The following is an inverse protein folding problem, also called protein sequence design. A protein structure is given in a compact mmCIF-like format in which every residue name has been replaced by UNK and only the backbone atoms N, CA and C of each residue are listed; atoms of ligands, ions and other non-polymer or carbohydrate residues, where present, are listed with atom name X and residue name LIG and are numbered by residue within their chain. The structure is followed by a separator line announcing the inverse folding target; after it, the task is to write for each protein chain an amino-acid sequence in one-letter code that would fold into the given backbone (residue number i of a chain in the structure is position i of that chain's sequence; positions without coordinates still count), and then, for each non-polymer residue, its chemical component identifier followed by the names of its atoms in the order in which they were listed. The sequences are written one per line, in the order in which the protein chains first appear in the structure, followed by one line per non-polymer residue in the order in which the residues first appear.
data_IF_591373948326
#
_entry.id   IF_591373948326
#
_cell.length_a   1.000
_cell.length_b   1.000
_cell.length_c   1.000
_cell.angle_alpha   90.00
_cell.angle_beta   90.00
_cell.angle_gamma   90.00
#
_symmetry.space_group_name_H-M   'P 1'
#
loop_
_entity.id
_entity.type
_entity.pdbx_description
1 polymer ?
#
# COMPACT_ATOMS: atom_id res chain seq x y z
N UNK A 1 -18.33 4.95 20.44
CA UNK A 1 -16.54 5.30 19.34
C UNK A 1 -16.63 4.07 18.70
N UNK A 2 -17.25 4.91 17.27
CA UNK A 2 -16.91 4.06 15.72
C UNK A 2 -15.29 4.29 15.68
N UNK A 3 -15.29 2.80 15.75
CA UNK A 3 -13.79 2.75 15.02
C UNK A 3 -13.80 2.34 13.29
N UNK A 4 -13.49 3.82 12.83
CA UNK A 4 -13.15 3.25 11.62
C UNK A 4 -11.79 2.97 10.94
N UNK A 5 -11.90 1.73 10.38
CA UNK A 5 -10.77 0.55 10.71
C UNK A 5 -9.54 1.79 9.53
N UNK A 6 -8.02 2.04 10.44
CA UNK A 6 -7.14 2.78 9.99
C UNK A 6 -6.99 1.92 8.65
N UNK A 7 -7.42 2.64 7.91
CA UNK A 7 -7.00 2.34 6.73
C UNK A 7 -5.46 2.93 6.02
N UNK A 8 -4.38 2.57 5.19
CA UNK A 8 -3.15 2.67 4.94
C UNK A 8 -3.48 3.41 3.73
N UNK A 9 -2.18 4.57 3.04
CA UNK A 9 -2.41 4.76 2.49
C UNK A 9 -0.50 5.14 1.79
N UNK A 10 0.00 4.43 0.60
CA UNK A 10 1.19 4.43 0.51
C UNK A 10 1.64 6.05 0.44
N UNK A 11 2.82 6.33 0.52
CA UNK A 11 3.33 7.86 0.59
C UNK A 11 3.32 8.07 -0.87
N UNK A 12 2.98 9.46 -1.40
CA UNK A 12 2.89 9.17 -3.14
C UNK A 12 2.64 8.19 -4.00
N UNK A 13 1.47 7.66 -3.40
CA UNK A 13 1.08 6.68 -4.26
C UNK A 13 0.75 6.84 -5.88
N UNK A 14 1.26 6.29 -6.70
CA UNK A 14 1.10 6.96 -8.32
C UNK A 14 0.05 6.36 -8.89
N UNK A 15 -0.65 5.32 -8.32
CA UNK A 15 -2.19 4.39 -8.61
C UNK A 15 -3.10 4.95 -8.17
N UNK A 16 -4.06 6.10 -8.66
CA UNK A 16 -4.90 7.36 -8.46
C UNK A 16 -6.00 6.31 -7.51
N UNK A 17 -6.35 4.29 -8.12
CA UNK A 17 -7.36 3.81 -7.45
C UNK A 17 -6.88 3.42 -5.77
N UNK A 18 -5.45 3.20 -5.86
CA UNK A 18 -5.02 2.79 -4.72
C UNK A 18 -5.41 3.79 -3.45
N UNK A 19 -4.99 5.34 -3.93
CA UNK A 19 -5.42 6.69 -3.27
C UNK A 19 -6.74 7.00 -3.39
N UNK A 20 -7.64 6.63 -3.87
CA UNK A 20 -9.31 6.72 -3.63
C UNK A 20 -9.89 6.53 -2.58
N UNK A 21 -10.60 7.47 -2.01
CA UNK A 21 -11.58 6.95 -0.51
C UNK A 21 -12.87 7.57 -0.92
N UNK A 22 -13.83 7.21 -0.10
CA UNK A 22 -15.37 7.17 -0.16
C UNK A 22 -15.92 8.10 0.95
N UNK A 23 -17.05 8.66 0.55
CA UNK A 23 -17.47 9.26 1.84
C UNK A 23 -18.84 9.62 1.85
N UNK A 24 -19.74 9.93 2.29
CA UNK A 24 -21.15 9.70 2.31
C UNK A 24 -21.57 11.13 3.03
N UNK A 25 -22.21 12.19 2.05
CA UNK A 25 -23.02 13.90 2.36
C UNK A 25 -23.96 13.11 2.60
N UNK A 26 -24.86 14.05 4.08
CA UNK A 26 -26.03 14.11 4.12
C UNK A 26 -26.59 15.52 4.60
N UNK A 27 -27.75 15.88 4.25
CA UNK A 27 -28.54 17.41 4.05
C UNK A 27 -28.66 17.66 5.74
N UNK A 28 -27.82 18.68 6.12
CA UNK A 28 -28.21 18.96 7.17
C UNK A 28 -29.47 18.76 8.05
N UNK A 29 -30.30 19.51 7.40
CA UNK A 29 -31.51 20.18 7.41
C UNK A 29 -32.79 19.07 7.98
N UNK A 30 -32.36 17.62 6.88
CA UNK A 30 -33.04 16.72 7.05
C UNK A 30 -32.09 15.05 6.91
N UNK A 31 -31.15 15.25 7.04
CA UNK A 31 -30.79 13.72 6.90
C UNK A 31 -30.91 13.28 5.98
N UNK A 32 -31.15 13.79 4.62
CA UNK A 32 -31.08 12.75 3.31
C UNK A 32 -29.82 13.08 2.26
N UNK A 33 -29.74 12.43 1.95
CA UNK A 33 -28.58 12.26 0.94
C UNK A 33 -28.40 13.73 0.08
N UNK A 34 -27.32 13.91 0.27
CA UNK A 34 -26.97 15.16 -0.64
C UNK A 34 -26.06 15.33 -2.06
N UNK A 35 -27.38 15.13 -2.26
CA UNK A 35 -26.59 15.49 -3.97
C UNK A 35 -26.79 15.95 -4.70
N UNK A 36 -25.67 16.20 -5.99
CA UNK A 36 -25.06 17.32 -7.44
C UNK A 36 -24.72 18.25 -6.24
N UNK A 37 -23.62 17.77 -4.64
CA UNK A 37 -22.74 18.92 -4.40
C UNK A 37 -21.54 19.35 -5.67
N UNK A 38 -21.15 20.25 -5.43
CA UNK A 38 -19.76 20.59 -5.53
C UNK A 38 -18.82 20.93 -4.48
N UNK A 39 -17.76 19.57 -4.20
CA UNK A 39 -16.68 19.92 -2.89
C UNK A 39 -15.90 20.27 -4.37
N UNK A 40 -15.54 21.79 -3.34
CA UNK A 40 -14.43 23.54 -3.97
C UNK A 40 -13.38 22.83 -3.09
N UNK A 41 -12.15 23.45 -3.61
CA UNK A 41 -11.38 24.04 -3.30
C UNK A 41 -11.47 24.39 -1.72
N UNK A 42 -11.44 24.30 -0.41
CA UNK A 42 -11.96 25.26 0.70
C UNK A 42 -12.50 23.88 1.48
N UNK A 43 -13.80 23.18 0.58
CA UNK A 43 -14.71 22.41 1.21
C UNK A 43 -14.24 21.30 2.01
N UNK A 44 -12.56 20.61 1.20
CA UNK A 44 -12.09 19.44 1.26
C UNK A 44 -10.78 19.86 2.17
N UNK A 45 -10.60 19.42 3.39
CA UNK A 45 -9.18 20.24 3.92
C UNK A 45 -8.28 19.15 4.45
N UNK A 46 -7.10 18.87 4.49
CA UNK A 46 -6.16 18.27 5.04
C UNK A 46 -5.45 18.89 5.53
N UNK A 47 -5.42 17.94 6.94
CA UNK A 47 -3.66 17.85 7.91
C UNK A 47 -2.68 16.92 7.85
N UNK A 48 -1.57 17.27 6.81
CA UNK A 48 -0.29 15.97 6.77
C UNK A 48 0.21 16.02 8.13
N UNK A 49 0.64 15.05 8.80
CA UNK A 49 1.32 14.82 10.22
C UNK A 49 1.28 16.02 11.46
N UNK A 50 0.15 16.28 11.36
CA UNK A 50 -0.53 17.21 12.00
C UNK A 50 -0.15 18.70 11.73
N UNK A 51 -0.04 19.18 10.44
CA UNK A 51 0.46 20.02 9.52
C UNK A 51 -0.85 21.22 9.98
N UNK A 52 -0.93 22.12 9.74
CA UNK A 52 -2.39 23.52 9.34
C UNK A 52 -2.91 22.98 8.49
N UNK A 53 -4.20 22.96 8.48
CA UNK A 53 -5.26 22.23 7.50
C UNK A 53 -4.97 23.23 6.53
N UNK A 54 -4.52 22.58 5.07
CA UNK A 54 -4.86 23.34 3.86
C UNK A 54 -5.86 22.68 2.83
N UNK A 55 -5.96 23.31 1.66
CA UNK A 55 -6.95 22.53 0.69
C UNK A 55 -6.11 21.05 0.41
N UNK A 56 -7.09 20.02 0.00
CA UNK A 56 -6.86 18.93 -0.93
C UNK A 56 -6.64 19.34 -2.31
N UNK A 57 -5.56 18.98 -3.03
CA UNK A 57 -5.41 19.44 -4.27
C UNK A 57 -6.07 18.13 -5.11
N UNK A 58 -6.37 17.00 -4.64
CA UNK A 58 -6.65 15.73 -5.37
C UNK A 58 -8.61 16.19 -5.93
N UNK A 59 -9.21 14.98 -6.65
CA UNK A 59 -10.48 15.51 -7.22
C UNK A 59 -11.65 14.65 -6.52
N UNK A 60 -12.38 15.81 -6.00
CA UNK A 60 -14.04 14.96 -5.87
C UNK A 60 -15.00 14.40 -6.55
N UNK A 61 -15.52 13.76 -6.90
CA UNK A 61 -16.75 13.50 -7.58
C UNK A 61 -17.82 12.67 -7.29
N UNK A 62 -19.12 12.91 -7.26
CA UNK A 62 -20.30 12.28 -6.88
C UNK A 62 -20.16 10.77 -7.83
N UNK A 63 -20.86 9.46 -6.86
CA UNK A 63 -20.49 8.22 -7.37
C UNK A 63 -22.27 8.20 -7.89
N UNK A 64 -23.30 8.19 -6.50
CA UNK A 64 -24.51 8.22 -6.64
C UNK A 64 -25.28 8.23 -5.20
N UNK A 65 -26.26 8.56 -5.13
CA UNK A 65 -27.26 8.56 -3.63
C UNK A 65 -26.57 9.28 -2.42
N UNK A 66 -25.84 10.55 -2.98
CA UNK A 66 -25.04 11.55 -1.59
C UNK A 66 -23.12 10.64 -1.36
N UNK A 67 -23.24 9.84 -1.74
CA UNK A 67 -21.94 9.11 -2.39
C UNK A 67 -20.56 9.70 -3.08
N UNK A 68 -19.63 10.39 -2.31
CA UNK A 68 -18.77 10.67 -3.43
C UNK A 68 -17.44 10.01 -3.17
N UNK A 69 -16.22 10.21 -3.98
CA UNK A 69 -15.37 9.91 -4.28
C UNK A 69 -14.05 10.75 -4.00
N UNK A 70 -12.59 10.88 -3.34
CA UNK A 70 -12.36 11.54 -3.93
C UNK A 70 -10.80 10.89 -3.96
N UNK A 71 -10.30 11.67 -4.99
CA UNK A 71 -9.12 10.77 -5.62
C UNK A 71 -8.07 11.67 -5.25
N UNK A 72 -7.28 11.46 -4.05
CA UNK A 72 -6.14 12.43 -3.11
C UNK A 72 -4.67 12.69 -4.16
N UNK A 73 -4.45 13.59 -4.60
CA UNK A 73 -3.16 13.65 -5.84
C UNK A 73 -2.54 12.96 -4.84
N UNK A 74 -1.19 12.83 -5.51
CA UNK A 74 0.22 11.99 -4.99
C UNK A 74 0.89 13.35 -4.08
N UNK A 75 0.54 14.46 -4.33
CA UNK A 75 1.30 15.52 -3.59
C UNK A 75 0.49 15.48 -2.20
N UNK A 76 -0.83 15.07 -2.04
CA UNK A 76 -1.80 15.27 -0.94
C UNK A 76 -0.90 14.15 0.54
N UNK A 77 -0.79 12.81 -0.05
CA UNK A 77 0.09 11.53 -0.13
C UNK A 77 1.34 11.88 0.33
N UNK A 78 2.23 13.26 0.13
CA UNK A 78 3.99 13.03 0.08
C UNK A 78 4.46 13.34 1.71
N UNK A 79 4.09 12.73 2.93
CA UNK A 79 4.06 13.28 4.39
C UNK A 79 3.62 12.08 5.13
N UNK A 80 4.90 11.30 5.67
CA UNK A 80 4.29 10.10 6.20
C UNK A 80 3.41 10.64 8.12
N UNK A 81 2.56 9.89 8.32
CA UNK A 81 2.00 9.66 9.49
C UNK A 81 0.74 9.99 9.24
N UNK A 82 0.11 10.82 10.26
CA UNK A 82 -1.62 10.88 10.14
C UNK A 82 -1.84 11.48 9.33
N UNK A 83 -2.55 11.28 8.30
CA UNK A 83 -3.32 12.24 7.19
C UNK A 83 -5.24 12.50 7.67
N UNK A 84 -5.34 13.69 7.95
CA UNK A 84 -6.66 14.16 8.58
C UNK A 84 -7.71 14.51 7.28
N UNK A 85 -8.39 14.34 7.40
CA UNK A 85 -9.51 15.15 6.29
C UNK A 85 -10.41 15.85 7.36
N UNK A 86 -10.62 17.00 6.64
CA UNK A 86 -12.28 17.74 7.28
C UNK A 86 -13.12 17.87 5.49
N UNK A 87 -14.14 17.57 5.55
CA UNK A 87 -15.19 17.75 4.55
C UNK A 87 -16.08 18.79 5.04
N UNK A 88 -16.48 20.24 4.72
CA UNK A 88 -17.28 21.01 5.09
C UNK A 88 -18.39 21.54 3.94
N UNK A 89 -19.29 21.11 3.73
CA UNK A 89 -19.83 21.96 2.62
C UNK A 89 -21.43 22.90 2.86
N UNK A 90 -21.68 23.44 2.35
CA UNK A 90 -23.07 24.15 2.89
C UNK A 90 -23.82 23.46 2.59
N UNK A 91 -24.86 23.41 3.80
CA UNK A 91 -26.43 23.17 4.00
C UNK A 91 -25.97 21.27 4.33
N UNK A 92 -24.39 20.93 4.45
CA UNK A 92 -24.03 19.38 4.48
C UNK A 92 -23.56 19.20 5.54
N UNK A 93 -23.85 18.15 6.51
CA UNK A 93 -23.14 17.70 7.67
C UNK A 93 -21.77 17.99 7.20
N UNK A 94 -20.30 18.17 8.35
CA UNK A 94 -19.57 17.88 8.28
C UNK A 94 -19.11 16.44 8.69
N UNK A 95 -17.82 16.06 8.26
CA UNK A 95 -17.05 14.58 8.00
C UNK A 95 -15.95 14.52 8.87
N UNK A 96 -15.19 14.61 9.62
CA UNK A 96 -13.94 14.03 9.72
C UNK A 96 -13.58 12.83 9.24
N UNK A 97 -12.31 12.81 8.94
CA UNK A 97 -11.65 11.09 8.82
C UNK A 97 -10.35 11.33 8.95
N UNK A 98 -9.16 9.96 9.72
CA UNK A 98 -8.35 9.94 9.43
C UNK A 98 -7.47 8.71 8.73
N UNK A 99 -6.89 8.93 8.31
CA UNK A 99 -6.15 7.83 7.27
C UNK A 99 -4.25 8.09 8.17
N UNK A 100 -3.86 6.71 7.76
CA UNK A 100 -2.36 6.92 7.81
C UNK A 100 -1.32 7.04 6.66
N UNK A 101 -0.95 7.50 6.52
CA UNK A 101 0.21 7.32 5.32
C UNK A 101 1.44 6.71 5.93
N UNK A 102 1.86 5.29 5.11
CA UNK A 102 3.15 4.73 5.22
C UNK A 102 4.04 4.23 4.33
N UNK A 103 4.94 4.52 4.67
CA UNK A 103 6.33 4.21 3.80
C UNK A 103 6.42 3.22 2.60
N UNK A 104 5.49 1.92 3.06
CA UNK A 104 5.84 0.64 2.32
C UNK A 104 4.58 0.62 1.54
N UNK A 105 4.65 -0.46 0.73
CA UNK A 105 3.37 -0.65 -0.28
C UNK A 105 2.48 -2.07 0.28
N UNK A 106 1.28 -1.60 0.87
CA UNK A 106 0.23 -1.94 1.62
C UNK A 106 -0.54 -2.88 1.18
N UNK A 107 -0.25 -2.85 -0.76
CA UNK A 107 -1.07 -4.17 -1.54
C UNK A 107 0.14 -5.09 -2.61
N UNK A 108 1.98 -4.34 -2.01
CA UNK A 108 2.31 -5.26 -3.05
C UNK A 108 3.33 -5.75 -1.87
N UNK A 109 3.40 -5.63 -0.44
CA UNK A 109 4.20 -6.11 0.43
C UNK A 109 3.07 -7.72 1.09
N UNK A 110 1.85 -7.40 0.85
CA UNK A 110 0.73 -8.77 1.56
C UNK A 110 1.41 -9.87 0.30
N UNK A 111 1.21 -9.16 -1.14
CA UNK A 111 1.31 -10.15 -1.78
C UNK A 111 2.89 -11.05 -1.92
N UNK A 112 3.91 -10.05 -1.36
CA UNK A 112 4.98 -10.92 -1.34
C UNK A 112 5.08 -12.16 -0.30
N UNK A 113 4.30 -11.83 0.61
CA UNK A 113 4.75 -12.26 1.80
C UNK A 113 3.53 -13.41 1.56
N UNK A 114 2.85 -13.58 0.70
CA UNK A 114 2.15 -14.62 0.44
C UNK A 114 2.57 -15.49 -0.68
N UNK A 115 3.22 -15.13 -1.50
CA UNK A 115 4.12 -15.75 -2.54
C UNK A 115 5.10 -16.42 -1.58
N UNK A 116 6.15 -15.85 -0.71
CA UNK A 116 6.68 -16.60 0.21
C UNK A 116 6.38 -17.90 1.11
N UNK A 117 5.16 -17.72 1.97
CA UNK A 117 4.30 -18.60 2.70
C UNK A 117 3.77 -19.83 1.78
N UNK A 118 3.74 -19.82 0.20
CA UNK A 118 2.84 -20.78 -0.56
C UNK A 118 4.58 -21.08 -0.73
N UNK A 119 5.37 -20.67 -1.08
CA UNK A 119 7.03 -21.34 -1.46
C UNK A 119 6.71 -21.01 -3.12
N UNK A 120 5.84 -19.87 -3.22
CA UNK A 120 5.83 -19.11 -5.25
C UNK A 120 7.07 -18.99 -5.04
N UNK A 121 8.51 -19.28 -4.40
CA UNK A 121 9.63 -18.38 -4.93
C UNK A 121 10.86 -19.10 -5.83
N UNK A 122 11.87 -18.68 -6.24
CA UNK A 122 12.66 -19.04 -6.70
C UNK A 122 14.19 -18.64 -6.15
N UNK A 123 15.39 -19.68 -5.44
CA UNK A 123 16.66 -19.36 -5.90
C UNK A 123 17.34 -19.49 -7.62
N UNK A 124 17.96 -18.65 -7.95
CA UNK A 124 18.20 -18.14 -8.85
C UNK A 124 19.80 -17.91 -8.53
N UNK A 125 20.01 -17.26 -10.06
CA UNK A 125 21.82 -16.65 -10.28
C UNK A 125 22.59 -17.17 -9.01
N UNK A 126 22.88 -18.55 -8.88
CA UNK A 126 23.87 -18.98 -7.54
C UNK A 126 25.25 -18.82 -7.87
N UNK A 127 25.82 -18.74 -7.17
CA UNK A 127 27.33 -18.58 -6.65
C UNK A 127 27.32 -19.56 -5.94
N UNK A 128 28.86 -20.24 -6.15
CA UNK A 128 29.30 -21.12 -4.91
C UNK A 128 30.79 -21.55 -4.90
N UNK A 129 31.48 -21.41 -3.86
CA UNK A 129 32.93 -21.14 -2.99
C UNK A 129 33.34 -22.84 -4.06
N UNK A 130 35.01 -23.00 -3.77
CA UNK A 130 35.15 -24.20 -4.30
C UNK A 130 35.24 -25.52 -3.35
N UNK A 131 34.71 -25.08 -2.34
CA UNK A 131 33.77 -26.67 -1.32
C UNK A 131 32.18 -26.87 -2.32
N UNK A 132 32.05 -26.26 -2.67
CA UNK A 132 30.80 -26.30 -3.34
C UNK A 132 29.53 -25.58 -2.49
N UNK A 133 29.95 -24.51 -1.64
CA UNK A 133 28.76 -24.22 -0.66
C UNK A 133 28.55 -22.93 -1.76
N UNK A 134 26.90 -22.34 -1.54
CA UNK A 134 26.90 -21.19 -1.65
C UNK A 134 27.01 -19.98 -1.25
N UNK A 135 27.68 -19.13 -2.11
CA UNK A 135 27.99 -17.61 -1.64
C UNK A 135 27.22 -16.83 -1.74
N UNK A 136 26.26 -16.68 -2.81
CA UNK A 136 25.72 -15.99 -3.28
C UNK A 136 24.61 -16.47 -4.07
N UNK A 137 23.54 -15.45 -4.29
CA UNK A 137 22.28 -15.72 -4.90
C UNK A 137 21.26 -14.91 -5.00
N UNK A 138 19.62 -15.31 -5.65
CA UNK A 138 18.78 -14.46 -5.70
C UNK A 138 17.43 -14.87 -5.49
N UNK A 139 16.91 -15.07 -4.45
CA UNK A 139 15.68 -14.98 -3.97
C UNK A 139 14.48 -14.16 -4.72
N UNK A 140 14.01 -15.20 -6.12
CA UNK A 140 12.82 -14.36 -6.87
C UNK A 140 11.13 -14.48 -6.19
N UNK A 141 10.85 -13.64 -6.06
CA UNK A 141 9.59 -13.80 -5.34
C UNK A 141 7.88 -13.77 -6.38
N UNK A 142 7.14 -14.72 -6.40
CA UNK A 142 6.32 -14.98 -7.62
C UNK A 142 5.07 -14.61 -6.69
N UNK A 143 3.79 -14.65 -7.80
CA UNK A 143 2.19 -14.25 -7.49
C UNK A 143 1.91 -15.88 -7.18
N UNK A 144 2.44 -16.66 -8.14
CA UNK A 144 1.87 -17.82 -8.37
C UNK A 144 3.21 -18.98 -8.38
N UNK A 145 2.82 -20.69 -7.96
CA UNK A 145 4.06 -21.82 -8.38
C UNK A 145 4.16 -21.59 -10.26
N UNK A 146 3.62 -21.56 -10.57
CA UNK A 146 3.38 -21.97 -12.11
C UNK A 146 4.47 -20.58 -13.11
N UNK A 147 4.19 -19.65 -12.27
CA UNK A 147 5.11 -18.41 -12.76
C UNK A 147 6.58 -18.69 -12.04
N UNK A 148 6.65 -19.06 -10.84
CA UNK A 148 8.01 -19.29 -10.00
C UNK A 148 8.47 -20.53 -11.06
N UNK A 149 8.12 -21.47 -11.05
CA UNK A 149 8.05 -22.97 -11.58
C UNK A 149 9.16 -22.32 -13.89
N UNK A 150 8.07 -21.28 -13.84
CA UNK A 150 8.51 -20.93 -15.61
C UNK A 150 9.93 -19.81 -15.05
N UNK A 151 10.13 -19.43 -14.46
CA UNK A 151 11.17 -18.46 -14.09
C UNK A 151 12.33 -19.12 -14.79
N UNK A 152 13.27 -18.69 -15.73
CA UNK A 152 14.10 -18.87 -16.39
C UNK A 152 16.09 -18.37 -15.26
N UNK A 153 16.93 -18.98 -15.41
CA UNK A 153 17.79 -18.46 -14.46
C UNK A 153 18.29 -17.45 -15.01
N UNK A 154 18.65 -16.38 -13.54
CA UNK A 154 19.21 -15.11 -14.41
C UNK A 154 18.32 -14.27 -15.09
N UNK A 155 16.95 -14.59 -15.31
CA UNK A 155 15.88 -14.22 -15.43
C UNK A 155 15.47 -13.02 -14.80
N UNK A 156 14.82 -11.67 -16.00
CA UNK A 156 14.65 -10.56 -15.40
C UNK A 156 12.93 -9.94 -15.75
N UNK A 157 11.94 -9.15 -15.23
CA UNK A 157 10.50 -9.32 -15.82
C UNK A 157 9.73 -10.30 -16.15
N UNK A 158 9.88 -11.23 -15.61
CA UNK A 158 9.09 -12.93 -15.43
C UNK A 158 7.78 -12.89 -15.10
N UNK A 159 7.93 -11.44 -14.02
CA UNK A 159 6.47 -11.55 -13.16
C UNK A 159 6.56 -11.44 -11.52
N UNK A 160 8.22 -11.41 -11.40
CA UNK A 160 8.75 -11.31 -9.92
C UNK A 160 8.00 -10.39 -9.27
N UNK A 161 7.07 -10.52 -8.23
CA UNK A 161 7.34 -9.29 -7.16
C UNK A 161 7.97 -8.63 -6.46
N UNK A 162 9.23 -9.62 -6.18
CA UNK A 162 10.23 -9.02 -5.60
C UNK A 162 11.31 -10.05 -6.45
N UNK A 163 12.75 -9.46 -5.69
CA UNK A 163 13.83 -9.85 -6.09
C UNK A 163 14.67 -9.23 -4.77
N UNK A 164 15.31 -10.65 -3.95
CA UNK A 164 16.32 -10.15 -2.78
C UNK A 164 17.56 -10.85 -3.51
N UNK A 165 18.74 -10.07 -3.10
CA UNK A 165 20.06 -10.96 -3.09
C UNK A 165 20.43 -11.58 -1.81
N UNK A 166 20.74 -12.82 -1.98
CA UNK A 166 21.48 -13.78 -0.83
C UNK A 166 22.94 -13.67 -0.81
N UNK A 167 23.82 -13.03 0.34
CA UNK A 167 25.23 -13.17 -0.22
C UNK A 167 25.43 -14.20 1.39
N UNK A 168 26.38 -14.94 1.45
CA UNK A 168 26.97 -15.48 1.98
C UNK A 168 28.38 -14.85 3.23
N UNK A 169 28.47 -14.57 4.37
CA UNK A 169 29.64 -13.64 4.70
C UNK A 169 30.28 -14.82 5.87
N UNK A 170 31.45 -14.72 5.29
CA UNK A 170 32.22 -16.09 6.68
C UNK A 170 31.84 -17.27 5.91
N UNK A 171 33.23 -17.71 5.11
CA UNK A 171 33.80 -19.35 5.03
C UNK A 171 34.13 -19.87 6.28
N UNK A 172 34.00 -20.80 6.65
CA UNK A 172 34.35 -22.32 7.60
C UNK A 172 33.59 -22.92 8.52
N UNK A 173 32.32 -22.97 8.85
CA UNK A 173 31.47 -23.33 9.63
C UNK A 173 30.09 -24.09 8.74
N UNK A 174 29.73 -25.01 8.98
CA UNK A 174 28.37 -25.13 8.25
C UNK A 174 26.82 -23.81 7.97
N UNK A 175 26.63 -23.78 6.80
CA UNK A 175 25.45 -22.74 7.27
C UNK A 175 24.05 -23.77 7.78
N UNK A 176 24.02 -23.67 8.94
CA UNK A 176 22.92 -24.85 9.63
C UNK A 176 22.07 -24.23 9.56
N UNK A 177 21.07 -23.75 8.64
CA UNK A 177 19.33 -23.32 8.86
C UNK A 177 18.62 -24.22 9.72
N UNK A 178 19.00 -23.92 11.05
CA UNK A 178 17.79 -24.67 11.99
C UNK A 178 16.33 -23.70 11.73
N UNK A 179 15.54 -24.96 11.27
CA UNK A 179 14.10 -24.54 11.72
C UNK A 179 13.94 -25.72 12.40
N UNK A 180 13.43 -26.05 14.00
CA UNK A 180 13.18 -26.69 14.33
C UNK A 180 11.34 -26.17 14.96
N UNK A 181 10.12 -27.24 14.54
CA UNK A 181 9.11 -26.85 15.12
C UNK A 181 9.31 -27.58 16.02
N UNK A 182 9.11 -26.87 17.29
CA UNK A 182 8.92 -27.58 18.15
C UNK A 182 7.40 -28.53 18.53
N UNK A 183 7.04 -29.58 18.51
CA UNK A 183 5.76 -29.96 18.48
C UNK A 183 4.82 -29.67 19.79
#
# INVERSE_FOLDING_TARGET
MSYCASRELQKSEATAARRTVMFHLTNTADGTDATGKTIAAGDFVISKAGAAFGNATGTVTEVSGGWYKMVFAAADLDTLGDLSCEITEAGCDSIQVTFQVVAHDPYADIAIIKGLVNGNSVLDNTTYDTAGMLTGGRIRVFETAALAEAATDGGTGEGELAAFTVAVTGSNGKPDLFLSSED
#
